data_IF_628699358035
#
_entry.id   IF_628699358035
#
_cell.length_a   1.000
_cell.length_b   1.000
_cell.length_c   1.000
_cell.angle_alpha   90.00
_cell.angle_beta   90.00
_cell.angle_gamma   90.00
#
_symmetry.space_group_name_H-M   'P 1'
#
loop_
_entity.id
_entity.type
_entity.pdbx_description
1 polymer ?
#
# COMPACT_ATOMS: atom_id res chain seq x y z
N UNK A 1 -4.98 -0.80 5.19
CA UNK A 1 -3.76 -0.08 4.97
C UNK A 1 -2.77 -1.33 5.17
N UNK A 2 -1.46 -1.70 4.75
CA UNK A 2 -0.68 -2.96 5.27
C UNK A 2 0.20 -1.79 6.13
N UNK A 3 0.91 -2.23 6.78
CA UNK A 3 1.97 -1.66 8.11
C UNK A 3 2.75 0.00 7.27
N UNK A 4 3.61 -0.28 6.18
CA UNK A 4 4.92 0.49 5.65
C UNK A 4 4.46 1.45 4.84
N UNK A 5 2.77 1.30 4.20
CA UNK A 5 1.86 2.14 3.21
C UNK A 5 2.54 2.44 1.46
N UNK A 6 3.94 1.52 1.51
CA UNK A 6 4.54 1.49 0.51
C UNK A 6 4.72 -0.35 -0.09
N UNK A 7 3.84 -0.04 -1.34
CA UNK A 7 4.21 -1.04 -1.88
C UNK A 7 5.39 -1.59 -2.45
N UNK A 8 6.12 -2.84 -2.45
CA UNK A 8 7.49 -2.90 -2.64
C UNK A 8 7.10 -4.19 -4.13
N UNK A 9 8.13 -4.02 -4.61
CA UNK A 9 7.89 -4.76 -6.03
C UNK A 9 8.86 -5.94 -5.74
N UNK A 10 8.58 -7.20 -4.55
CA UNK A 10 9.10 -8.23 -4.51
C UNK A 10 8.67 -9.56 -5.31
N UNK A 11 7.25 -9.40 -5.19
CA UNK A 11 6.56 -10.10 -5.83
C UNK A 11 6.73 -11.32 -6.46
N UNK A 12 6.31 -12.55 -5.82
CA UNK A 12 6.69 -14.12 -6.23
C UNK A 12 5.72 -15.03 -6.03
N UNK A 13 6.09 -15.97 -6.40
CA UNK A 13 5.97 -17.63 -6.10
C UNK A 13 6.67 -18.15 -5.07
N UNK A 14 6.76 -18.83 -4.29
CA UNK A 14 7.85 -19.46 -3.31
C UNK A 14 7.91 -20.75 -4.02
N UNK A 15 8.99 -21.75 -3.69
CA UNK A 15 8.94 -22.84 -3.75
C UNK A 15 8.26 -24.09 -3.52
N UNK A 16 7.17 -23.65 -2.46
CA UNK A 16 5.99 -24.46 -2.14
C UNK A 16 4.91 -23.96 -3.00
N UNK A 17 4.94 -22.84 -3.62
CA UNK A 17 3.84 -22.50 -4.75
C UNK A 17 2.55 -21.47 -3.76
N UNK A 18 3.46 -20.42 -2.98
CA UNK A 18 3.02 -19.50 -1.99
C UNK A 18 3.10 -18.64 -2.61
N UNK A 19 2.15 -17.38 -3.15
CA UNK A 19 2.65 -16.23 -3.77
C UNK A 19 2.55 -15.49 -2.47
N UNK A 20 4.27 -14.57 -2.48
CA UNK A 20 4.53 -13.49 -1.77
C UNK A 20 4.73 -12.04 -2.03
N UNK A 21 4.55 -11.29 -1.46
CA UNK A 21 4.57 -9.66 -1.09
C UNK A 21 5.27 -9.53 -0.07
N UNK A 22 6.05 -8.50 0.12
CA UNK A 22 6.61 -7.76 1.42
C UNK A 22 5.75 -6.81 2.08
N UNK A 23 5.23 -6.29 1.26
CA UNK A 23 3.96 -4.90 1.78
C UNK A 23 3.14 -4.82 0.39
N UNK A 24 2.13 -4.91 0.19
CA UNK A 24 0.98 -4.63 -0.60
C UNK A 24 0.86 -2.95 -0.89
N UNK A 25 1.09 -2.28 -0.15
CA UNK A 25 1.11 -1.20 -0.24
C UNK A 25 -0.07 -0.53 0.68
N UNK A 26 -0.55 0.53 0.56
CA UNK A 26 -1.37 1.74 0.91
C UNK A 26 -2.90 1.88 -0.36
N UNK A 27 -4.30 1.65 0.14
CA UNK A 27 -5.41 2.27 -0.58
C UNK A 27 -5.92 3.29 0.45
N UNK A 28 -5.12 4.79 -0.51
CA UNK A 28 -5.72 6.15 0.66
C UNK A 28 -4.78 7.29 -0.65
N UNK A 29 -4.57 8.43 0.50
CA UNK A 29 -3.78 9.52 -0.40
C UNK A 29 -2.51 9.71 -0.68
N UNK A 30 -2.65 9.56 -1.99
CA UNK A 30 -0.94 8.99 -2.58
C UNK A 30 0.17 10.23 -2.03
N UNK A 31 -0.43 11.29 -2.20
CA UNK A 31 -0.16 13.11 -2.15
C UNK A 31 0.07 13.43 -0.42
N UNK A 32 0.63 12.33 0.18
CA UNK A 32 1.04 12.45 1.97
C UNK A 32 1.95 11.94 2.14
N UNK A 33 2.07 11.96 3.79
CA UNK A 33 3.02 11.09 4.35
C UNK A 33 2.28 10.08 4.82
N UNK A 34 2.79 8.79 4.68
CA UNK A 34 1.93 7.49 5.30
C UNK A 34 0.46 8.04 5.44
N UNK A 35 -0.23 8.49 4.57
CA UNK A 35 -1.82 8.77 4.65
C UNK A 35 -2.00 9.91 5.45
N UNK A 36 -1.34 10.65 6.01
CA UNK A 36 -1.41 12.16 6.49
C UNK A 36 -0.94 13.41 5.91
N UNK A 37 -1.73 14.34 6.44
CA UNK A 37 -1.13 15.65 5.75
C UNK A 37 0.31 15.79 6.25
N UNK A 38 1.05 16.17 5.09
CA UNK A 38 2.19 16.44 4.99
C UNK A 38 2.62 17.71 5.92
N UNK A 39 1.63 18.53 5.80
CA UNK A 39 2.79 19.67 6.63
C UNK A 39 2.15 19.57 8.14
N UNK A 40 1.23 18.63 8.86
CA UNK A 40 1.01 18.02 10.35
C UNK A 40 2.49 17.13 10.37
N UNK A 41 2.76 16.11 9.46
CA UNK A 41 3.77 15.28 9.96
C UNK A 41 6.11 16.64 10.10
N UNK A 42 5.79 17.08 8.96
CA UNK A 42 6.71 17.73 9.04
C UNK A 42 6.91 18.77 10.38
N UNK A 43 5.26 19.43 10.65
CA UNK A 43 5.53 19.98 11.90
C UNK A 43 5.81 19.22 13.04
N UNK A 44 5.50 18.12 12.97
CA UNK A 44 5.92 17.32 14.42
C UNK A 44 7.26 16.89 14.40
N UNK A 45 7.75 16.47 13.30
CA UNK A 45 9.11 16.18 13.47
C UNK A 45 10.09 17.58 13.30
N UNK A 46 9.84 18.88 12.81
CA UNK A 46 10.63 19.76 13.21
C UNK A 46 10.66 20.67 14.16
N UNK A 47 9.70 20.42 14.99
CA UNK A 47 9.24 21.35 16.21
C UNK A 47 9.32 20.20 16.90
N UNK A 48 9.30 19.22 17.01
CA UNK A 48 9.11 17.80 18.21
C UNK A 48 7.83 18.05 19.25
N UNK A 49 6.90 18.75 19.15
CA UNK A 49 5.80 19.30 19.77
C UNK A 49 4.74 18.13 19.21
N UNK A 50 3.91 17.71 19.85
CA UNK A 50 3.17 16.86 19.76
C UNK A 50 2.01 17.93 18.80
N UNK A 51 1.40 17.03 17.77
CA UNK A 51 0.65 17.36 17.03
C UNK A 51 -0.37 16.55 16.39
N UNK A 52 -2.04 17.05 16.48
CA UNK A 52 -2.46 15.95 15.57
C UNK A 52 -2.82 15.74 14.07
N UNK A 53 -2.29 14.63 13.86
CA UNK A 53 -2.10 14.13 12.43
C UNK A 53 -3.68 13.98 11.57
N UNK A 54 -3.85 14.81 10.66
CA UNK A 54 -5.09 15.08 10.28
C UNK A 54 -4.73 13.98 9.07
N UNK A 55 -5.85 13.23 8.12
CA UNK A 55 -5.81 12.69 6.58
C UNK A 55 -5.90 12.83 5.72
N UNK A 56 -4.99 13.07 4.90
CA UNK A 56 -4.79 13.69 3.69
C UNK A 56 -5.51 13.38 2.53
N UNK A 57 -6.37 14.33 1.93
CA UNK A 57 -7.83 14.05 0.69
C UNK A 57 -7.61 14.05 -0.56
N UNK A 58 -6.32 14.25 -1.10
CA UNK A 58 -5.97 14.44 -2.62
C UNK A 58 -5.30 13.08 -2.59
N UNK A 59 -5.08 13.03 -4.48
CA UNK A 59 -4.91 11.83 -5.21
C UNK A 59 -4.79 10.43 -4.59
N UNK A 60 -6.47 10.19 -4.49
CA UNK A 60 -6.35 8.21 -3.98
C UNK A 60 -5.74 7.76 -4.63
N UNK A 61 -4.43 6.55 -4.58
CA UNK A 61 -4.73 5.34 -4.97
C UNK A 61 -5.20 4.45 -4.32
N UNK A 62 -5.10 3.48 -5.64
CA UNK A 62 -5.72 1.99 -4.84
C UNK A 62 -4.41 1.05 -5.17
N UNK A 63 -4.10 0.49 -3.94
CA UNK A 63 -2.61 -0.38 -3.95
C UNK A 63 -3.36 -1.94 -3.48
N UNK A 64 -2.62 -2.45 -4.28
CA UNK A 64 -3.16 -4.09 -4.01
C UNK A 64 -2.60 -5.66 -4.98
N UNK A 65 -3.03 -6.64 -4.79
CA UNK A 65 -2.50 -7.72 -5.51
C UNK A 65 -2.90 -8.82 -5.77
N UNK A 66 -3.51 -8.63 -6.91
CA UNK A 66 -3.98 -10.00 -7.86
C UNK A 66 -3.13 -11.14 -7.71
N UNK A 67 -3.84 -12.46 -7.30
CA UNK A 67 -3.33 -13.68 -6.98
C UNK A 67 -4.50 -14.43 -7.66
N UNK A 68 -3.37 -15.34 -8.68
CA UNK A 68 -4.54 -16.55 -9.50
C UNK A 68 -4.12 -17.61 -8.61
N UNK A 69 -4.95 -18.28 -8.36
CA UNK A 69 -5.23 -19.54 -7.80
C UNK A 69 -5.11 -21.32 -8.40
N UNK A 70 -4.79 -22.49 -8.57
CA UNK A 70 -5.09 -23.48 -8.98
C UNK A 70 -6.08 -24.29 -8.05
N UNK A 71 -7.00 -24.33 -8.23
CA UNK A 71 -8.34 -24.75 -7.26
C UNK A 71 -7.94 -25.99 -6.57
N UNK A 72 -7.67 -27.37 -7.59
CA UNK A 72 -7.46 -28.66 -7.29
C UNK A 72 -6.20 -28.46 -6.33
N UNK A 73 -4.92 -27.46 -5.97
CA UNK A 73 -3.81 -27.34 -5.73
C UNK A 73 -4.11 -26.82 -4.54
N UNK A 74 -4.92 -25.71 -4.65
CA UNK A 74 -4.75 -24.52 -3.66
C UNK A 74 -3.34 -23.58 -4.12
N UNK A 75 -2.48 -24.13 -4.69
CA UNK A 75 -1.01 -23.34 -5.20
C UNK A 75 -1.41 -22.16 -5.86
N UNK A 76 -0.67 -20.90 -5.69
CA UNK A 76 -0.92 -19.82 -6.47
C UNK A 76 0.37 -20.16 -8.04
N UNK A 77 -0.97 -19.56 -8.97
CA UNK A 77 -0.34 -19.77 -10.58
C UNK A 77 0.18 -18.49 -10.58
N UNK A 78 0.03 -16.88 -10.38
CA UNK A 78 0.80 -15.84 -10.71
C UNK A 78 0.81 -14.90 -9.54
N UNK A 79 1.05 -13.73 -9.22
CA UNK A 79 0.94 -12.97 -8.71
C UNK A 79 1.14 -11.64 -9.48
N UNK A 80 0.25 -10.43 -9.30
CA UNK A 80 0.37 -9.08 -9.93
C UNK A 80 -0.28 -7.72 -8.86
N UNK A 81 0.60 -6.75 -8.89
CA UNK A 81 0.90 -6.01 -8.10
C UNK A 81 -0.41 -5.10 -8.99
N UNK A 82 -1.15 -4.27 -7.87
CA UNK A 82 -2.15 -3.44 -8.97
C UNK A 82 -1.77 -2.25 -8.15
N UNK A 83 -1.31 -1.07 -8.82
CA UNK A 83 -1.58 0.24 -8.60
C UNK A 83 -2.31 0.94 -9.49
N UNK A 84 -3.51 1.94 -9.30
CA UNK A 84 -4.42 2.60 -9.93
C UNK A 84 -4.40 3.69 -8.98
N UNK A 85 -4.68 4.94 -9.64
CA UNK A 85 -5.01 6.03 -9.15
C UNK A 85 -6.72 6.15 -9.64
N UNK A 86 -7.55 6.68 -8.27
CA UNK A 86 -8.71 6.47 -8.13
C UNK A 86 -9.14 8.20 -8.91
N UNK A 87 -10.34 8.13 -9.94
CA UNK A 87 -10.77 9.41 -10.39
C UNK A 87 -11.56 9.44 -9.21
N UNK A 88 -11.18 10.77 -8.99
CA UNK A 88 -12.49 11.81 -8.42
C UNK A 88 -12.85 12.58 -8.89
N UNK A 89 -14.68 11.79 -8.39
CA UNK A 89 -15.85 12.13 -9.90
C UNK A 89 -16.07 13.22 -10.01
#
# INVERSE_FOLDING_TARGET
MWYTHIQTADEKILPKGTAYITDAGMTGPYDSVIGRRVEDVLTRFLSAIPIKFNVAEENIQLHGVLIEVDENTGKACSILRIQKKLLDE
#
